data_IF_412672936861
#
_entry.id   IF_412672936861
#
_cell.length_a   1.000
_cell.length_b   1.000
_cell.length_c   1.000
_cell.angle_alpha   90.00
_cell.angle_beta   90.00
_cell.angle_gamma   90.00
#
_symmetry.space_group_name_H-M   'P 1'
#
loop_
_entity.id
_entity.type
_entity.pdbx_description
1 polymer ?
#
# COMPACT_ATOMS: atom_id res chain seq x y z
N UNK A 1 7.00 2.84 -1.53
CA UNK A 1 5.38 3.87 -1.48
C UNK A 1 5.78 5.16 -2.41
N UNK A 2 5.22 5.35 -3.34
CA UNK A 2 6.02 6.80 -4.37
C UNK A 2 4.73 7.53 -3.58
N UNK A 3 3.92 7.89 -3.38
CA UNK A 3 3.28 8.89 -3.37
C UNK A 3 3.36 9.97 -2.48
N UNK A 4 3.65 9.49 -1.23
CA UNK A 4 4.33 10.74 -0.22
C UNK A 4 4.88 11.82 -0.60
N UNK A 5 6.03 11.46 -1.99
CA UNK A 5 6.74 12.44 -2.85
C UNK A 5 5.75 13.24 -3.65
N UNK A 6 5.22 12.37 -4.35
CA UNK A 6 4.07 12.88 -5.41
C UNK A 6 3.30 13.94 -4.76
N UNK A 7 2.58 13.85 -3.28
CA UNK A 7 1.76 14.55 -2.75
C UNK A 7 2.42 15.72 -2.01
N UNK A 8 3.93 15.90 -1.87
CA UNK A 8 4.88 16.85 -1.19
C UNK A 8 5.29 17.58 -2.11
N UNK A 9 5.77 16.94 -3.39
CA UNK A 9 5.80 17.70 -4.89
C UNK A 9 4.99 18.57 -5.20
N UNK A 10 3.63 18.16 -4.94
CA UNK A 10 2.34 18.85 -5.69
C UNK A 10 2.29 18.20 -7.17
N UNK A 11 2.86 17.29 -8.05
CA UNK A 11 3.02 16.39 -9.17
C UNK A 11 1.26 16.01 -8.99
N UNK A 12 1.40 16.70 -10.32
CA UNK A 12 -0.17 16.22 -10.98
C UNK A 12 0.29 14.84 -12.17
N UNK A 13 -0.39 13.63 -10.84
CA UNK A 13 0.01 12.51 -11.99
C UNK A 13 -0.98 12.51 -13.33
N UNK A 14 -1.00 11.94 -14.25
CA UNK A 14 -2.14 11.57 -15.39
C UNK A 14 -3.36 10.89 -15.44
N UNK A 15 -4.44 11.43 -15.63
CA UNK A 15 -5.48 10.65 -15.26
C UNK A 15 -5.62 9.45 -16.22
N UNK A 16 -4.55 8.98 -17.00
CA UNK A 16 -4.39 7.50 -17.83
C UNK A 16 -3.29 7.12 -16.90
N UNK A 17 -2.42 7.38 -16.15
CA UNK A 17 -1.33 6.91 -15.49
C UNK A 17 -2.37 5.73 -14.23
N UNK A 18 -1.67 4.58 -14.33
CA UNK A 18 -2.41 3.33 -13.09
C UNK A 18 -1.98 4.02 -11.64
N UNK A 19 -1.22 4.87 -11.76
CA UNK A 19 -0.47 5.66 -9.80
C UNK A 19 -1.02 6.70 -9.91
N UNK A 20 -2.13 7.34 -10.92
CA UNK A 20 -2.96 8.39 -10.50
C UNK A 20 -3.82 7.55 -9.15
N UNK A 21 -4.27 8.54 -8.31
CA UNK A 21 -5.15 8.42 -7.26
C UNK A 21 -6.70 7.62 -7.21
N UNK A 22 -6.84 8.19 -8.44
CA UNK A 22 -7.95 7.27 -8.79
C UNK A 22 -8.19 5.95 -9.84
N UNK A 23 -6.66 5.43 -10.03
CA UNK A 23 -7.03 4.28 -10.81
C UNK A 23 -5.46 3.40 -10.24
N UNK A 24 -5.23 3.55 -9.33
CA UNK A 24 -4.21 2.99 -8.23
C UNK A 24 -4.88 2.35 -7.63
N UNK A 25 -4.94 0.59 -7.86
CA UNK A 25 -6.06 -0.40 -7.44
C UNK A 25 -5.40 -1.12 -6.33
N UNK A 26 -3.93 -0.67 -5.84
CA UNK A 26 -3.01 -0.88 -4.97
C UNK A 26 -3.09 0.00 -3.32
N UNK A 27 -3.46 1.24 -3.78
CA UNK A 27 -3.77 2.36 -2.91
C UNK A 27 -3.46 2.35 -1.83
N UNK A 28 -4.98 1.62 -1.30
CA UNK A 28 -5.33 1.00 0.16
C UNK A 28 -4.20 0.36 0.92
N UNK A 29 -4.02 -0.68 0.53
CA UNK A 29 -2.98 -1.69 0.80
C UNK A 29 -1.46 -1.16 1.16
N UNK A 30 -1.27 -0.48 0.11
CA UNK A 30 0.30 0.17 0.26
C UNK A 30 0.00 1.31 1.39
N UNK A 31 -0.89 2.39 1.55
CA UNK A 31 -1.28 2.60 2.73
C UNK A 31 -1.25 2.13 3.61
N UNK A 32 -1.79 1.10 4.80
CA UNK A 32 -1.67 0.15 5.33
C UNK A 32 -0.75 -1.02 5.73
N UNK A 33 0.77 -0.43 4.97
CA UNK A 33 1.88 -0.96 5.17
C UNK A 33 2.49 -0.46 6.26
N UNK A 34 2.85 -0.97 7.50
CA UNK A 34 3.63 -0.18 8.37
C UNK A 34 4.93 -0.77 9.15
N UNK A 35 5.68 -0.17 8.53
CA UNK A 35 7.23 -0.80 9.35
C UNK A 35 7.84 -0.02 9.94
N UNK A 36 7.57 -1.16 11.09
CA UNK A 36 7.82 -1.10 12.14
C UNK A 36 9.46 -0.71 12.55
N UNK A 37 10.29 -1.64 12.54
CA UNK A 37 11.50 -2.07 12.43
C UNK A 37 11.87 -2.72 11.37
N UNK A 38 13.13 -3.21 11.25
CA UNK A 38 14.14 -3.61 10.08
C UNK A 38 13.48 -4.87 9.61
N UNK A 39 12.98 -5.69 10.96
CA UNK A 39 12.85 -6.72 10.23
C UNK A 39 11.28 -7.56 10.78
N UNK A 40 9.98 -5.86 10.44
CA UNK A 40 9.47 -5.83 11.34
C UNK A 40 8.37 -5.12 10.25
N UNK A 41 7.33 -5.75 9.59
CA UNK A 41 6.35 -5.04 8.99
C UNK A 41 5.04 -5.76 9.61
N UNK A 42 3.87 -4.44 9.60
CA UNK A 42 2.63 -4.92 10.27
C UNK A 42 1.30 -4.14 9.17
N UNK A 43 0.57 -5.33 9.48
CA UNK A 43 -0.67 -4.95 8.43
C UNK A 43 -1.60 -4.01 9.30
N UNK A 44 -1.77 -2.57 8.39
CA UNK A 44 -2.92 -1.74 9.01
C UNK A 44 -4.09 -1.98 9.30
N UNK A 45 -4.32 -3.11 8.79
CA UNK A 45 -5.97 -3.63 8.72
C UNK A 45 -6.08 -4.63 10.13
N UNK A 46 -5.15 -5.64 10.36
CA UNK A 46 -5.78 -6.89 11.05
C UNK A 46 -4.92 -6.46 12.12
N UNK A 47 -3.60 -5.52 12.53
CA UNK A 47 -2.18 -5.64 13.08
C UNK A 47 -1.42 -6.94 13.38
N UNK A 48 -1.38 -7.64 11.91
CA UNK A 48 -0.77 -8.94 12.28
C UNK A 48 1.00 -8.33 11.52
N UNK A 49 2.11 -8.67 12.55
CA UNK A 49 2.94 -8.77 12.33
C UNK A 49 3.66 -9.76 11.13
N UNK A 50 4.94 -9.60 10.82
CA UNK A 50 5.34 -10.27 9.49
C UNK A 50 7.13 -9.81 9.32
N UNK A 51 7.83 -10.59 8.89
CA UNK A 51 9.33 -10.60 8.55
C UNK A 51 9.69 -9.45 7.49
N UNK A 52 9.01 -9.49 6.16
CA UNK A 52 9.69 -8.82 5.30
C UNK A 52 7.74 -8.50 4.88
N UNK A 53 8.40 -7.25 3.95
CA UNK A 53 7.32 -6.40 3.18
C UNK A 53 6.80 -7.46 2.64
N UNK A 54 6.97 -8.29 1.52
CA UNK A 54 6.91 -9.63 0.92
C UNK A 54 5.96 -10.54 1.61
N UNK A 55 5.86 -10.63 2.84
CA UNK A 55 4.97 -11.27 3.46
C UNK A 55 4.07 -10.51 3.86
N UNK A 56 4.27 -9.66 3.99
CA UNK A 56 2.71 -8.86 4.20
C UNK A 56 2.15 -8.45 3.50
N UNK A 57 2.32 -8.73 1.72
CA UNK A 57 2.16 -8.22 0.37
C UNK A 57 1.21 -9.58 -0.09
N UNK A 58 1.94 -10.59 0.13
CA UNK A 58 1.09 -11.78 0.07
C UNK A 58 0.20 -12.21 1.45
N UNK A 59 0.02 -11.64 2.18
CA UNK A 59 -0.90 -11.42 3.36
C UNK A 59 -2.37 -10.24 2.71
N UNK A 60 -1.73 -9.33 2.10
CA UNK A 60 -2.60 -8.70 0.99
C UNK A 60 -3.81 -9.35 0.75
N UNK A 61 -2.77 -10.30 -0.16
CA UNK A 61 -3.40 -11.43 -1.45
C UNK A 61 -4.25 -12.06 -1.25
N UNK A 62 -3.65 -12.51 -0.17
CA UNK A 62 -4.68 -13.93 0.45
C UNK A 62 -5.74 -13.74 1.66
N UNK A 63 -5.45 -12.76 2.30
CA UNK A 63 -6.42 -11.93 2.98
C UNK A 63 -7.62 -10.57 3.42
N UNK A 64 -6.74 -9.46 2.35
CA UNK A 64 -7.46 -8.21 2.05
C UNK A 64 -7.73 -7.84 0.57
N UNK A 65 -7.79 -9.00 -0.15
CA UNK A 65 -7.30 -9.07 -1.78
C UNK A 65 -9.12 -8.31 -1.62
N UNK A 66 -10.18 -8.76 -1.26
CA UNK A 66 -11.68 -8.05 -0.70
C UNK A 66 -11.73 -6.62 -0.95
N UNK A 67 -9.87 -5.74 -0.64
CA UNK A 67 -10.15 -4.41 -0.17
C UNK A 67 -9.25 -3.81 -1.59
N UNK A 68 -9.53 -4.46 -2.49
CA UNK A 68 -8.90 -3.66 -3.39
C UNK A 68 -9.84 -3.07 -3.98
N UNK A 69 -9.91 -1.91 -4.96
CA UNK A 69 -11.32 -0.74 -5.43
C UNK A 69 -12.60 -0.92 -5.13
N UNK A 70 -12.72 -0.65 -4.11
CA UNK A 70 -14.43 -0.34 -3.04
C UNK A 70 -14.34 0.87 -3.59
#
# INVERSE_FOLDING_TARGET
YLMPFVEQEKYLLSTNCRLHPDNDMFREQEQHKVHVDINEWRCGFCKKRFLTEAYLDQHFDNRHSNLLND
#
